data_IF_764600313280
#
_entry.id   IF_764600313280
#
_cell.length_a   1.000
_cell.length_b   1.000
_cell.length_c   1.000
_cell.angle_alpha   90.00
_cell.angle_beta   90.00
_cell.angle_gamma   90.00
#
_symmetry.space_group_name_H-M   'P 1'
#
loop_
_entity.id
_entity.type
_entity.pdbx_description
1 polymer ?
#
# COMPACT_ATOMS: atom_id res chain seq x y z
N UNK A 1 -22.07 2.19 -0.14
CA UNK A 1 -20.39 1.53 0.33
C UNK A 1 -19.91 3.16 -0.66
N UNK A 2 -19.17 4.03 0.11
CA UNK A 2 -18.47 5.23 -0.43
C UNK A 2 -17.27 4.38 -0.54
N UNK A 3 -17.08 4.22 -2.07
CA UNK A 3 -15.50 4.12 -2.40
C UNK A 3 -14.30 4.92 -2.04
N UNK A 4 -13.49 4.74 -1.19
CA UNK A 4 -13.20 5.38 -0.87
C UNK A 4 -11.59 6.36 -2.08
N UNK A 5 -11.84 7.23 -1.94
CA UNK A 5 -10.50 7.68 -2.42
C UNK A 5 -9.18 8.16 -2.27
N UNK A 6 -8.72 7.28 -2.85
CA UNK A 6 -6.94 7.39 -2.23
C UNK A 6 -6.85 9.02 -2.55
N UNK A 7 -5.95 9.79 -2.63
CA UNK A 7 -5.62 10.92 -2.08
C UNK A 7 -4.32 10.46 -3.10
N UNK A 8 -3.86 11.94 -3.77
CA UNK A 8 -2.88 11.68 -4.85
C UNK A 8 -1.38 11.71 -4.04
N UNK A 9 -1.03 11.77 -3.04
CA UNK A 9 0.45 11.69 -1.85
C UNK A 9 0.72 10.11 -1.88
N UNK A 10 -0.85 9.78 -0.97
CA UNK A 10 -0.69 8.38 -1.18
C UNK A 10 -0.88 7.24 -1.87
N UNK A 11 -1.26 7.56 -3.36
CA UNK A 11 -0.94 7.53 -4.84
C UNK A 11 0.43 7.55 -5.22
N UNK A 12 1.41 8.44 -5.00
CA UNK A 12 2.72 8.69 -4.95
C UNK A 12 3.49 7.89 -3.85
N UNK A 13 3.20 7.57 -2.82
CA UNK A 13 3.85 6.25 -2.06
C UNK A 13 4.04 5.23 -2.46
N UNK A 14 2.53 5.00 -2.43
CA UNK A 14 2.17 3.27 -3.47
C UNK A 14 3.12 3.53 -4.35
N UNK A 15 3.22 3.69 -5.37
CA UNK A 15 4.06 3.67 -6.55
C UNK A 15 5.72 3.65 -6.26
N UNK A 16 6.04 4.61 -5.61
CA UNK A 16 7.03 4.90 -5.20
C UNK A 16 7.57 3.34 -4.29
N UNK A 17 6.74 2.61 -3.31
CA UNK A 17 6.97 1.47 -2.87
C UNK A 17 7.01 0.41 -3.93
N UNK A 18 5.76 0.18 -5.01
CA UNK A 18 5.42 -0.83 -5.64
C UNK A 18 7.42 -0.70 -6.36
N UNK A 19 7.64 0.29 -7.33
CA UNK A 19 9.00 0.52 -7.98
C UNK A 19 10.14 0.32 -7.61
N UNK A 20 10.29 0.65 -6.29
CA UNK A 20 11.55 0.66 -5.57
C UNK A 20 12.25 -0.14 -4.58
N UNK A 21 10.64 -0.94 -4.16
CA UNK A 21 11.26 -2.08 -3.10
C UNK A 21 11.49 -3.37 -4.16
N UNK A 22 12.77 -4.21 -3.52
CA UNK A 22 13.46 -5.17 -4.30
C UNK A 22 12.86 -6.25 -3.55
N UNK A 23 11.55 -6.94 -3.78
CA UNK A 23 11.39 -7.65 -3.10
C UNK A 23 11.98 -9.37 -4.48
N UNK A 24 12.11 -10.15 -2.87
CA UNK A 24 12.94 -11.12 -3.61
C UNK A 24 11.68 -12.27 -4.06
N UNK A 25 10.60 -11.89 -3.84
CA UNK A 25 9.29 -12.71 -4.86
C UNK A 25 9.33 -12.34 -6.09
N UNK A 26 9.70 -13.82 -7.00
CA UNK A 26 9.66 -13.45 -8.19
C UNK A 26 7.94 -13.00 -8.56
N UNK A 27 7.15 -13.93 -8.32
CA UNK A 27 5.73 -14.39 -8.47
C UNK A 27 5.16 -14.99 -7.34
N UNK A 28 4.35 -14.15 -6.67
CA UNK A 28 3.31 -15.20 -5.82
C UNK A 28 1.39 -15.62 -6.34
N UNK A 29 1.88 -16.41 -6.66
CA UNK A 29 0.03 -16.88 -7.02
C UNK A 29 -0.64 -16.62 -8.42
N UNK A 30 -1.73 -17.81 -8.48
CA UNK A 30 -2.43 -17.99 -9.78
C UNK A 30 -2.80 -16.53 -10.71
N UNK A 31 -2.68 -14.94 -9.73
CA UNK A 31 -3.22 -13.79 -10.68
C UNK A 31 -2.06 -13.07 -10.65
N UNK A 32 -0.43 -13.47 -10.12
CA UNK A 32 0.32 -12.70 -10.12
C UNK A 32 0.76 -11.10 -9.21
N UNK A 33 -0.77 -11.52 -8.20
CA UNK A 33 -0.72 -10.60 -7.30
C UNK A 33 0.29 -10.65 -6.12
N UNK A 34 1.45 -9.64 -5.91
CA UNK A 34 2.25 -9.53 -5.13
C UNK A 34 1.49 -8.43 -4.07
N UNK A 35 1.31 -7.50 -4.54
CA UNK A 35 0.72 -6.52 -3.35
C UNK A 35 -0.95 -6.79 -3.16
N UNK A 36 -0.77 -5.65 -1.65
CA UNK A 36 -1.99 -6.03 -1.52
C UNK A 36 -2.31 -4.72 -0.58
N UNK A 37 -3.44 -3.85 -0.49
CA UNK A 37 -4.06 -2.55 0.40
C UNK A 37 -4.88 -3.46 1.64
N UNK A 38 -4.91 -2.17 2.67
CA UNK A 38 -4.89 -2.77 3.89
C UNK A 38 -5.79 -1.40 4.58
N UNK A 39 -7.35 -1.41 4.53
CA UNK A 39 -7.69 0.36 4.39
C UNK A 39 -7.58 -0.31 6.31
N UNK A 40 -7.99 0.61 7.22
CA UNK A 40 -8.37 0.86 8.35
C UNK A 40 -8.99 2.26 8.74
N UNK A 41 -10.58 2.35 8.69
CA UNK A 41 -11.38 3.12 9.48
C UNK A 41 -11.19 3.26 10.46
N UNK A 42 -10.76 4.28 11.11
CA UNK A 42 -11.11 5.24 12.33
C UNK A 42 -11.59 6.12 12.80
N UNK A 43 -11.91 6.20 14.06
CA UNK A 43 -12.62 7.81 13.78
C UNK A 43 -12.47 9.08 13.60
N UNK A 44 -11.43 8.99 13.10
CA UNK A 44 -10.54 10.17 12.60
C UNK A 44 -10.55 10.64 10.85
N UNK A 45 -10.41 9.07 10.31
CA UNK A 45 -10.03 8.89 8.45
C UNK A 45 -9.87 7.77 8.85
N UNK A 46 -8.96 6.81 7.38
CA UNK A 46 -8.98 5.72 6.74
C UNK A 46 -7.40 5.95 6.95
N UNK A 47 -6.51 4.45 7.91
CA UNK A 47 -5.26 4.31 7.34
C UNK A 47 -5.27 3.96 6.59
N UNK A 48 -4.25 3.69 5.41
CA UNK A 48 -3.91 3.33 3.89
C UNK A 48 -2.27 2.39 4.79
N UNK A 49 -2.49 1.36 4.33
CA UNK A 49 -1.35 0.01 4.18
C UNK A 49 -0.81 -0.30 2.62
N UNK A 50 0.13 -0.40 2.31
CA UNK A 50 0.10 -1.26 0.97
C UNK A 50 1.47 -2.08 1.79
N UNK A 51 1.45 -3.66 0.95
CA UNK A 51 1.54 -4.59 2.13
C UNK A 51 2.34 -5.31 0.56
N UNK A 52 3.42 -5.96 1.00
CA UNK A 52 3.95 -7.04 -0.05
C UNK A 52 4.07 -8.06 0.60
N UNK A 53 3.64 -9.20 -0.73
CA UNK A 53 4.23 -10.81 -0.29
C UNK A 53 4.97 -11.19 0.47
N UNK A 54 6.54 -10.45 0.29
CA UNK A 54 7.69 -10.74 0.95
C UNK A 54 7.27 -10.28 2.16
N UNK A 55 6.48 -9.47 2.74
CA UNK A 55 6.30 -9.10 4.09
C UNK A 55 6.26 -8.22 4.86
N UNK A 56 7.46 -7.15 3.29
CA UNK A 56 7.11 -5.42 3.35
C UNK A 56 6.29 -4.49 3.02
N UNK A 57 6.23 -3.81 4.47
CA UNK A 57 4.98 -2.86 4.05
C UNK A 57 4.91 -1.41 4.23
N UNK A 58 4.24 -0.53 4.37
CA UNK A 58 4.13 1.01 4.12
C UNK A 58 3.32 1.66 4.39
N UNK A 59 3.34 2.61 5.45
CA UNK A 59 1.99 3.37 5.68
C UNK A 59 1.43 4.59 5.07
N UNK A 60 0.79 4.41 3.69
CA UNK A 60 0.56 5.77 2.89
C UNK A 60 0.06 7.04 3.51
N UNK A 61 -0.11 6.57 4.74
CA UNK A 61 -1.16 7.83 5.49
C UNK A 61 -0.09 8.68 6.39
N UNK A 62 1.22 7.92 6.62
CA UNK A 62 2.32 8.79 7.55
C UNK A 62 3.23 9.59 6.63
N UNK A 63 2.50 10.69 6.27
CA UNK A 63 2.61 11.83 4.89
C UNK A 63 4.14 12.51 5.76
N UNK A 64 4.55 12.78 6.91
CA UNK A 64 5.36 13.06 7.79
C UNK A 64 7.01 12.34 7.83
N UNK A 65 7.02 11.07 7.07
CA UNK A 65 8.19 10.49 7.47
C UNK A 65 8.89 9.84 6.28
N UNK A 66 8.13 10.84 4.98
CA UNK A 66 8.70 11.22 3.20
C UNK A 66 9.26 12.54 3.19
#
# INVERSE_FOLDING_TARGET
>A
MKIFEIDDKADEIAEHFIVTHDCPLEYTGAIGGKISYEFVVTSIGVGITVKCGCGESEDLTDYASW
#
